data_IF_687919323089
#
_entry.id   IF_687919323089
#
_cell.length_a   1.000
_cell.length_b   1.000
_cell.length_c   1.000
_cell.angle_alpha   90.00
_cell.angle_beta   90.00
_cell.angle_gamma   90.00
#
_symmetry.space_group_name_H-M   'P 1'
#
loop_
_entity.id
_entity.type
_entity.pdbx_description
1 polymer ?
#
# COMPACT_ATOMS: atom_id res chain seq x y z
N UNK A 1 19.03 -7.89 1.16
CA UNK A 1 18.12 -6.70 2.18
C UNK A 1 16.36 -7.59 2.08
N UNK A 2 15.91 -7.96 3.34
CA UNK A 2 14.54 -8.18 3.25
C UNK A 2 13.52 -7.79 2.99
N UNK A 3 12.81 -8.90 2.95
CA UNK A 3 11.01 -7.91 2.47
C UNK A 3 10.47 -7.17 3.41
N UNK A 4 10.61 -6.95 4.69
CA UNK A 4 9.94 -5.98 5.32
C UNK A 4 10.65 -4.59 5.04
N UNK A 5 12.03 -4.71 4.61
CA UNK A 5 13.52 -3.34 4.20
C UNK A 5 12.47 -2.85 3.24
N UNK A 6 12.18 -3.07 2.08
CA UNK A 6 11.29 -2.75 1.11
C UNK A 6 9.98 -2.25 1.24
N UNK A 7 9.13 -2.71 1.95
CA UNK A 7 7.89 -2.61 1.94
C UNK A 7 7.99 -1.34 2.74
N UNK A 8 8.89 -1.01 3.86
CA UNK A 8 8.73 -0.02 4.73
C UNK A 8 9.51 1.65 4.02
N UNK A 9 10.27 1.27 3.26
CA UNK A 9 11.22 2.07 2.37
C UNK A 9 9.90 2.73 1.51
N UNK A 10 9.01 1.78 0.77
CA UNK A 10 8.48 2.55 0.24
C UNK A 10 6.76 3.16 0.19
N UNK A 11 6.55 2.80 1.59
CA UNK A 11 5.37 3.81 2.54
C UNK A 11 5.92 4.68 2.76
N UNK A 12 8.09 4.74 3.15
CA UNK A 12 8.48 5.84 3.84
C UNK A 12 8.62 6.98 2.68
N UNK A 13 8.58 6.73 1.49
CA UNK A 13 8.54 7.49 0.29
C UNK A 13 7.46 8.03 0.33
N UNK A 14 6.22 7.16 -0.05
CA UNK A 14 4.92 7.89 -0.34
C UNK A 14 4.50 8.71 1.10
N UNK A 15 4.69 8.35 1.97
CA UNK A 15 3.96 9.05 3.67
C UNK A 15 5.01 10.02 3.43
N UNK A 16 6.28 10.41 2.56
CA UNK A 16 7.00 11.75 2.71
C UNK A 16 5.91 12.49 1.00
N UNK A 17 5.27 12.12 0.74
CA UNK A 17 4.63 12.74 -0.72
C UNK A 17 5.07 12.19 -1.86
N UNK A 18 6.17 11.81 -1.88
CA UNK A 18 6.71 10.95 -3.21
C UNK A 18 5.19 10.02 -3.82
N UNK A 19 5.04 10.34 -5.55
CA UNK A 19 4.07 9.47 -5.88
C UNK A 19 4.22 7.75 -5.92
N UNK A 20 3.58 7.15 -5.85
CA UNK A 20 3.01 5.84 -5.16
C UNK A 20 3.55 5.22 -6.87
N UNK A 21 3.38 5.88 -7.94
CA UNK A 21 4.00 5.06 -9.33
C UNK A 21 5.10 5.46 -9.49
N UNK A 22 5.96 6.79 -9.72
CA UNK A 22 7.47 6.84 -9.40
C UNK A 22 8.11 5.70 -8.36
N UNK A 23 8.13 5.78 -7.52
CA UNK A 23 8.61 4.92 -6.64
C UNK A 23 8.29 3.56 -7.15
N UNK A 24 7.51 3.43 -7.45
CA UNK A 24 7.26 1.49 -7.48
C UNK A 24 7.98 1.57 -9.42
N UNK A 25 8.15 2.28 -9.79
CA UNK A 25 8.58 2.30 -11.03
C UNK A 25 10.43 2.24 -10.80
N UNK A 26 10.84 3.08 -9.79
CA UNK A 26 12.17 3.50 -9.32
C UNK A 26 12.97 1.83 -8.90
N UNK A 27 11.94 0.91 -8.80
CA UNK A 27 12.57 -0.28 -7.84
C UNK A 27 12.50 -1.35 -9.22
N UNK A 28 14.06 -2.32 -8.99
CA UNK A 28 14.24 -3.54 -9.78
C UNK A 28 13.88 -4.97 -8.96
N UNK A 29 12.73 -4.34 -7.57
CA UNK A 29 12.25 -5.49 -6.83
C UNK A 29 11.15 -5.11 -6.44
N UNK A 30 9.85 -5.72 -6.15
CA UNK A 30 8.39 -5.63 -5.64
C UNK A 30 8.46 -5.64 -4.24
N UNK A 31 7.57 -4.26 -4.26
CA UNK A 31 7.32 -4.22 -2.78
C UNK A 31 6.03 -4.97 -2.85
N UNK A 32 5.73 -6.44 -2.13
CA UNK A 32 5.42 -7.09 -1.57
C UNK A 32 3.80 -7.01 -0.89
N UNK A 33 3.96 -6.26 -0.45
CA UNK A 33 3.21 -5.89 0.86
C UNK A 33 1.65 -4.60 -0.34
N UNK A 34 2.04 -3.84 -0.90
CA UNK A 34 0.86 -3.27 -2.00
C UNK A 34 0.35 -4.28 -2.68
N UNK A 35 1.10 -5.29 -2.93
CA UNK A 35 -0.02 -6.78 -4.28
C UNK A 35 -0.53 -7.53 -2.96
N UNK A 36 -0.34 -7.86 -1.62
CA UNK A 36 -0.86 -8.18 -0.67
C UNK A 36 -2.11 -7.99 -0.22
N UNK A 37 -2.23 -6.52 -0.32
CA UNK A 37 -3.29 -5.66 0.35
C UNK A 37 -4.47 -5.38 -0.56
N UNK A 38 -4.45 -5.80 -1.87
CA UNK A 38 -5.48 -5.91 -2.86
C UNK A 38 -6.08 -7.03 -2.78
N UNK A 39 -4.97 -8.28 -2.63
CA UNK A 39 -5.52 -9.48 -2.54
C UNK A 39 -6.30 -9.77 -0.88
N UNK A 40 -5.75 -9.89 0.23
CA UNK A 40 -6.52 -9.12 1.79
C UNK A 40 -7.76 -8.45 1.53
N UNK A 41 -7.97 -7.41 0.76
CA UNK A 41 -9.35 -7.11 0.78
C UNK A 41 -10.41 -7.98 0.13
N UNK A 42 -9.66 -8.15 -1.58
CA UNK A 42 -10.93 -9.49 -2.00
C UNK A 42 -11.11 -10.79 -1.30
N UNK A 43 -10.00 -11.02 -0.15
CA UNK A 43 -10.36 -11.99 0.62
C UNK A 43 -11.46 -11.98 1.38
N UNK A 44 -11.05 -10.53 2.17
CA UNK A 44 -12.10 -9.93 3.76
C UNK A 44 -13.38 -9.75 2.97
N UNK A 45 -13.47 -9.62 1.64
CA UNK A 45 -15.02 -8.74 0.71
C UNK A 45 -15.39 -10.43 1.13
N UNK A 46 -14.48 -11.59 0.71
CA UNK A 46 -15.99 -12.95 0.35
C UNK A 46 -16.51 -13.06 1.64
N UNK A 47 -16.01 -12.94 3.21
CA UNK A 47 -15.93 -13.37 4.36
C UNK A 47 -16.60 -12.38 5.69
N UNK A 48 -16.71 -11.08 4.75
CA UNK A 48 -17.38 -9.88 5.45
C UNK A 48 -16.93 -9.60 6.63
N UNK A 49 -15.51 -9.15 6.42
CA UNK A 49 -13.96 -8.86 7.59
C UNK A 49 -13.68 -7.44 7.16
N UNK A 50 -13.93 -6.79 8.17
CA UNK A 50 -13.04 -5.50 7.72
C UNK A 50 -11.45 -5.50 7.96
N UNK A 51 -10.80 -5.02 7.08
CA UNK A 51 -9.64 -4.78 6.31
C UNK A 51 -8.59 -3.21 6.74
N UNK A 52 -9.15 -2.41 7.67
CA UNK A 52 -8.83 -0.84 7.35
C UNK A 52 -7.44 -0.65 6.83
N UNK A 53 -6.52 -1.20 7.49
CA UNK A 53 -5.21 -0.96 7.11
C UNK A 53 -4.92 -1.69 5.62
N UNK A 54 -5.70 -2.39 5.34
CA UNK A 54 -4.92 -3.21 3.48
C UNK A 54 -5.75 -2.01 3.04
N UNK A 55 -6.88 -2.00 3.19
CA UNK A 55 -7.70 -1.20 2.39
C UNK A 55 -7.53 0.28 2.00
N UNK A 56 -6.90 1.35 2.74
CA UNK A 56 -6.05 1.98 2.98
C UNK A 56 -4.97 1.95 2.25
N UNK A 57 -4.08 0.69 2.59
CA UNK A 57 -2.93 0.81 1.74
C UNK A 57 -3.73 0.31 0.11
N UNK A 58 -4.35 -0.42 -0.23
CA UNK A 58 -4.71 -0.27 -1.47
C UNK A 58 -5.57 0.90 -2.00
N UNK A 59 -6.02 2.00 -1.86
CA UNK A 59 -6.77 3.10 -1.73
C UNK A 59 -5.37 3.93 -1.96
N UNK A 60 -4.28 4.21 -1.23
CA UNK A 60 -3.38 5.21 -1.76
C UNK A 60 -2.91 4.64 -2.92
N UNK A 61 -2.11 2.98 -3.18
CA UNK A 61 -1.49 2.74 -4.48
C UNK A 61 -1.95 2.14 -5.62
N UNK A 62 -3.25 2.20 -5.28
CA UNK A 62 -3.78 0.99 -6.53
C UNK A 62 -5.37 2.72 -6.68
N UNK A 63 -5.91 2.90 -5.91
CA UNK A 63 -6.84 4.03 -6.28
C UNK A 63 -6.07 5.55 -6.36
N UNK A 64 -5.28 5.94 -6.10
CA UNK A 64 -3.92 7.29 -6.16
C UNK A 64 -5.22 7.93 -5.07
N UNK A 65 -5.65 7.39 -3.97
CA UNK A 65 -6.00 8.33 -2.60
C UNK A 65 -4.46 9.42 -1.73
N UNK A 66 -4.81 10.30 -1.45
CA UNK A 66 -3.82 10.77 -0.11
C UNK A 66 -3.70 9.96 0.88
N UNK A 67 -2.48 9.25 1.18
CA UNK A 67 -2.52 9.00 2.37
C UNK A 67 -2.95 9.80 3.51
N UNK A 68 -2.91 11.36 3.74
CA UNK A 68 -3.57 12.12 4.55
C UNK A 68 -4.70 11.86 4.54
N UNK A 69 -5.13 12.03 4.02
CA UNK A 69 -6.89 11.71 3.28
C UNK A 69 -7.24 10.11 4.01
N UNK A 70 -6.90 9.02 3.64
CA UNK A 70 -6.98 7.80 3.86
C UNK A 70 -7.20 7.78 6.06
N UNK A 71 -6.14 8.03 6.76
CA UNK A 71 -5.38 8.26 7.62
C UNK A 71 -6.08 9.04 8.70
N UNK A 72 -6.37 10.32 8.02
CA UNK A 72 -6.90 11.46 8.92
C UNK A 72 -8.10 11.72 10.14
N UNK A 73 -8.64 10.57 10.15
CA UNK A 73 -9.23 9.73 11.19
C UNK A 73 -9.08 9.86 12.47
#
# INVERSE_FOLDING_TARGET
MSGQSRNRWVGEQVGRGASPDEVLAGMDQVAEGVRAAGVACQLADEVDVEVPIAEGVRGVFEDGLSPVEVWAG
#
